data_IF_716528120682
#
_entry.id   IF_716528120682
#
_cell.length_a   1.000
_cell.length_b   1.000
_cell.length_c   1.000
_cell.angle_alpha   90.00
_cell.angle_beta   90.00
_cell.angle_gamma   90.00
#
_symmetry.space_group_name_H-M   'P 1'
#
loop_
_entity.id
_entity.type
_entity.pdbx_description
1 polymer ?
#
# COMPACT_ATOMS: atom_id res chain seq x y z
N UNK A 1 -3.71 19.55 -2.88
CA UNK A 1 -3.40 18.19 -2.39
C UNK A 1 -4.49 17.86 -1.58
N UNK A 2 -4.17 16.22 -1.43
CA UNK A 2 -5.45 15.74 -0.84
C UNK A 2 -4.72 15.31 0.21
N UNK A 3 -4.91 15.84 1.43
CA UNK A 3 -4.38 15.99 2.79
C UNK A 3 -4.94 14.65 3.21
N UNK A 4 -6.15 14.40 3.17
CA UNK A 4 -6.62 13.06 3.54
C UNK A 4 -6.07 11.86 2.99
N UNK A 5 -5.29 11.79 2.16
CA UNK A 5 -4.75 10.55 1.81
C UNK A 5 -3.45 10.31 2.29
N UNK A 6 -2.81 11.35 2.79
CA UNK A 6 -1.66 11.09 3.70
C UNK A 6 -1.93 11.19 5.03
N UNK A 7 -3.29 11.96 5.67
CA UNK A 7 -3.77 11.46 7.05
C UNK A 7 -4.06 9.74 7.04
N UNK A 8 -4.95 9.50 5.84
CA UNK A 8 -5.50 7.87 6.38
C UNK A 8 -3.96 6.93 6.11
N UNK A 9 -3.09 7.17 5.35
CA UNK A 9 -2.19 6.03 5.32
C UNK A 9 -1.28 6.69 6.80
N UNK A 10 -1.06 8.02 7.45
CA UNK A 10 -0.09 8.14 8.63
C UNK A 10 -0.87 7.46 9.65
N UNK A 11 -2.43 7.61 9.76
CA UNK A 11 -3.52 6.70 10.68
C UNK A 11 -3.26 5.35 10.47
N UNK A 12 -3.58 4.43 9.49
CA UNK A 12 -2.92 3.51 9.30
C UNK A 12 -1.55 2.66 9.96
N UNK A 13 -0.79 3.48 9.77
CA UNK A 13 1.14 3.26 9.83
C UNK A 13 0.87 3.35 11.42
N UNK A 14 0.29 4.25 11.96
CA UNK A 14 -0.10 4.19 13.59
C UNK A 14 -0.80 3.36 13.95
N UNK A 15 -1.82 3.20 13.77
CA UNK A 15 -2.88 1.99 14.10
C UNK A 15 -1.97 0.32 13.69
N UNK A 16 -1.56 0.15 12.34
CA UNK A 16 -0.32 -1.19 12.64
C UNK A 16 0.50 -1.15 13.87
N UNK A 17 1.36 -0.12 13.74
CA UNK A 17 2.09 -0.08 15.04
C UNK A 17 1.62 -0.62 16.40
N UNK A 18 0.69 0.29 16.55
CA UNK A 18 0.10 -0.11 17.82
C UNK A 18 -0.30 -1.46 18.50
N UNK A 19 -0.93 -1.71 17.02
CA UNK A 19 -1.76 -3.16 16.95
C UNK A 19 -0.48 -4.67 17.15
N UNK A 20 0.67 -4.03 16.54
CA UNK A 20 2.00 -4.98 16.52
C UNK A 20 2.45 -5.00 18.44
N UNK A 21 2.49 -4.54 18.73
CA UNK A 21 2.76 -4.09 20.55
C UNK A 21 1.66 -5.27 20.99
N UNK A 22 0.90 -5.43 20.68
CA UNK A 22 -0.56 -6.25 21.29
C UNK A 22 -0.28 -7.75 20.17
N UNK A 23 -0.10 -7.42 18.98
CA UNK A 23 -0.35 -8.73 18.19
C UNK A 23 1.00 -9.98 18.88
N UNK A 24 2.46 -9.01 18.82
CA UNK A 24 3.34 -10.45 19.08
C UNK A 24 3.12 -10.68 20.31
N UNK A 25 3.22 -10.49 21.61
CA UNK A 25 2.70 -10.94 22.61
C UNK A 25 1.90 -12.23 22.78
N UNK A 26 0.56 -12.28 22.28
CA UNK A 26 -0.10 -12.99 21.58
C UNK A 26 -0.16 -14.19 21.30
N UNK A 27 0.59 -13.49 19.61
CA UNK A 27 0.63 -14.84 18.75
C UNK A 27 1.97 -15.42 18.65
N UNK A 28 3.11 -14.63 19.45
CA UNK A 28 4.29 -15.12 19.72
C UNK A 28 4.56 -16.52 20.49
N UNK A 29 4.09 -16.95 21.20
CA UNK A 29 4.01 -18.05 22.07
C UNK A 29 3.83 -19.68 20.84
N UNK A 30 2.39 -19.23 19.86
CA UNK A 30 2.26 -20.12 19.11
C UNK A 30 2.89 -20.37 18.29
N UNK A 31 3.45 -19.36 17.28
CA UNK A 31 4.11 -19.51 16.12
C UNK A 31 5.12 -18.96 15.79
N UNK A 32 6.33 -18.09 17.16
CA UNK A 32 7.45 -17.62 17.21
C UNK A 32 6.81 -16.60 16.87
N UNK A 33 8.44 -15.44 17.78
CA UNK A 33 7.80 -13.91 17.23
C UNK A 33 8.37 -13.63 16.06
N UNK A 34 9.24 -14.49 15.10
CA UNK A 34 9.60 -14.23 13.62
C UNK A 34 8.02 -14.30 12.76
N UNK A 35 7.75 -15.04 13.02
CA UNK A 35 6.22 -15.62 12.52
C UNK A 35 5.23 -14.85 12.66
N UNK A 36 5.20 -14.23 13.65
CA UNK A 36 4.30 -13.49 14.10
C UNK A 36 4.08 -12.49 13.80
N UNK A 37 5.42 -11.36 13.56
CA UNK A 37 5.63 -9.98 13.40
C UNK A 37 5.45 -10.42 11.20
N UNK A 38 6.12 -11.68 10.80
CA UNK A 38 5.87 -11.56 9.60
C UNK A 38 4.17 -11.44 9.46
N UNK A 39 3.39 -12.28 9.57
CA UNK A 39 1.84 -12.41 9.59
C UNK A 39 1.61 -11.13 9.53
N UNK A 40 1.39 -10.40 11.19
CA UNK A 40 1.26 -9.01 11.51
C UNK A 40 1.54 -8.39 10.16
N UNK A 41 2.48 -8.17 9.50
CA UNK A 41 2.85 -7.25 8.32
C UNK A 41 2.24 -8.12 7.16
N UNK A 42 1.56 -9.20 7.04
CA UNK A 42 1.19 -9.40 5.86
C UNK A 42 -0.07 -8.81 5.93
N UNK A 43 -0.72 -9.15 7.11
CA UNK A 43 -2.39 -9.09 7.16
C UNK A 43 -2.13 -7.13 7.37
N UNK A 44 -0.97 -6.10 7.55
CA UNK A 44 -0.83 -4.98 7.67
C UNK A 44 -1.24 -4.29 5.87
N UNK A 45 -0.42 -5.24 4.95
CA UNK A 45 -0.37 -5.20 3.68
C UNK A 45 -1.47 -5.17 2.88
N UNK A 46 -2.45 -6.47 3.35
CA UNK A 46 -3.99 -6.70 2.78
C UNK A 46 -4.67 -5.79 3.20
N UNK A 47 -4.53 -5.19 4.36
CA UNK A 47 -5.62 -4.24 4.82
C UNK A 47 -5.53 -3.21 4.70
N UNK A 48 -4.07 -2.64 4.08
CA UNK A 48 -3.88 -1.40 3.15
C UNK A 48 -4.30 -1.57 2.26
N UNK A 49 -4.17 -2.25 1.41
CA UNK A 49 -4.07 -2.72 -0.07
C UNK A 49 -5.74 -2.64 -0.36
N UNK A 50 -6.52 -3.20 0.56
CA UNK A 50 -8.16 -3.41 0.84
C UNK A 50 -8.50 -1.99 1.18
N UNK A 51 -7.92 -1.25 2.13
CA UNK A 51 -8.18 0.60 2.56
C UNK A 51 -8.51 1.02 1.15
N UNK A 52 -7.14 1.28 0.27
CA UNK A 52 -7.15 1.94 -0.55
C UNK A 52 -7.85 1.88 -1.68
N UNK A 53 -8.54 0.56 -2.01
CA UNK A 53 -9.74 0.26 -2.70
C UNK A 53 -10.69 1.42 -3.03
N UNK A 54 -11.32 1.75 -3.99
CA UNK A 54 -12.06 3.26 -3.89
C UNK A 54 -13.35 2.28 -4.29
N UNK A 55 -13.89 1.47 -4.26
CA UNK A 55 -14.66 0.55 -5.33
C UNK A 55 -14.60 -0.55 -4.46
N UNK A 56 -16.02 -1.38 -4.24
CA UNK A 56 -16.18 -2.59 -3.73
C UNK A 56 -15.42 -3.88 -4.23
N UNK A 57 -15.40 -3.72 -5.81
CA UNK A 57 -14.90 -4.66 -6.46
C UNK A 57 -13.58 -4.72 -6.75
N UNK A 58 -12.57 -3.10 -6.55
CA UNK A 58 -11.20 -3.17 -6.48
C UNK A 58 -10.72 -3.67 -4.90
N UNK A 59 -11.40 -3.16 -3.76
CA UNK A 59 -11.15 -3.57 -2.32
C UNK A 59 -11.46 -5.10 -2.56
N UNK A 60 -12.24 -5.38 -3.17
CA UNK A 60 -12.00 -7.38 -3.26
C UNK A 60 -10.64 -7.63 -3.97
N UNK A 61 -10.65 -7.36 -5.36
CA UNK A 61 -9.27 -7.55 -6.35
C UNK A 61 -7.83 -7.08 -5.28
N UNK A 62 -7.65 -6.13 -4.95
CA UNK A 62 -7.00 -5.61 -4.19
C UNK A 62 -6.12 -6.81 -2.75
N UNK A 63 -7.45 -6.94 -2.15
CA UNK A 63 -7.51 -7.99 -1.07
C UNK A 63 -7.11 -9.57 -1.45
N UNK A 64 -7.41 -9.70 -2.55
CA UNK A 64 -7.11 -10.80 -3.37
C UNK A 64 -5.80 -11.14 -3.63
N UNK A 65 -5.46 -10.30 -4.65
CA UNK A 65 -3.73 -10.48 -4.80
C UNK A 65 -3.14 -9.82 -4.06
N UNK A 66 -3.25 -9.15 -2.93
CA UNK A 66 -1.99 -8.77 -1.74
C UNK A 66 -2.59 -9.90 -1.04
N UNK A 67 -3.38 -10.78 -0.59
CA UNK A 67 -3.71 -12.23 0.06
C UNK A 67 -2.53 -13.18 -0.27
N UNK A 68 -2.58 -13.21 -1.51
CA UNK A 68 -2.33 -14.56 -2.88
C UNK A 68 -0.68 -14.20 -2.51
N UNK A 69 -0.41 -12.93 -3.26
CA UNK A 69 0.90 -12.53 -2.97
C UNK A 69 1.86 -12.64 -1.44
N UNK A 70 1.34 -12.32 -0.53
CA UNK A 70 1.60 -12.32 1.00
C UNK A 70 2.01 -13.35 1.25
N UNK A 71 0.82 -14.53 0.77
CA UNK A 71 0.99 -15.99 1.39
C UNK A 71 2.31 -16.63 0.58
N UNK A 72 2.18 -16.09 -0.85
CA UNK A 72 3.91 -16.51 -1.63
C UNK A 72 5.03 -16.32 -1.29
N UNK A 73 5.15 -14.94 -0.59
CA UNK A 73 6.04 -14.32 -0.44
C UNK A 73 6.47 -14.93 1.37
N UNK A 74 5.66 -15.25 1.95
CA UNK A 74 5.66 -15.78 3.11
C UNK A 74 6.19 -17.71 3.47
N UNK A 75 5.84 -17.85 2.36
CA UNK A 75 5.78 -18.95 1.83
C UNK A 75 7.14 -19.27 1.35
N UNK A 76 8.15 -18.70 0.40
CA UNK A 76 9.24 -18.55 -0.43
C UNK A 76 10.41 -17.94 0.52
N UNK A 77 10.13 -17.17 1.15
CA UNK A 77 10.98 -16.19 2.10
C UNK A 77 11.25 -16.76 3.28
N UNK A 78 12.58 -17.11 3.39
CA UNK A 78 13.27 -17.79 4.97
C UNK A 78 14.08 -16.89 5.89
N UNK A 79 13.83 -15.83 5.55
CA UNK A 79 14.45 -14.29 6.14
C UNK A 79 13.35 -13.40 6.80
N UNK A 80 13.53 -12.55 8.05
CA UNK A 80 12.51 -11.45 8.10
C UNK A 80 13.20 -10.61 7.10
N UNK A 81 14.12 -10.51 6.39
CA UNK A 81 14.59 -9.46 5.59
C UNK A 81 13.96 -9.05 4.06
N UNK A 82 13.92 -11.29 3.51
CA UNK A 82 13.10 -11.34 2.67
C UNK A 82 11.15 -11.09 2.56
N UNK A 83 11.38 -11.18 3.95
CA UNK A 83 10.15 -11.15 4.01
C UNK A 83 9.51 -9.39 3.71
N UNK A 84 10.23 -8.73 4.44
CA UNK A 84 10.03 -7.09 4.34
C UNK A 84 9.86 -6.30 2.76
N UNK A 85 11.38 -6.80 2.43
CA UNK A 85 11.38 -6.51 0.61
C UNK A 85 10.07 -7.42 -0.44
N UNK A 86 9.99 -8.81 0.16
CA UNK A 86 8.68 -9.23 -0.75
C UNK A 86 7.06 -8.47 -0.48
N UNK A 87 6.95 -8.36 1.04
CA UNK A 87 5.79 -7.77 1.11
C UNK A 87 5.97 -6.33 0.49
N UNK A 88 6.66 -5.76 0.83
CA UNK A 88 7.06 -4.11 -0.14
C UNK A 88 7.03 -3.92 -1.28
N UNK A 89 7.69 -5.01 -2.08
CA UNK A 89 6.71 -5.28 -3.88
C UNK A 89 5.47 -5.83 -3.81
N UNK A 90 4.75 -6.34 -3.08
CA UNK A 90 3.45 -7.03 -2.85
C UNK A 90 2.45 -5.35 -2.37
N UNK A 91 2.82 -4.60 -1.70
CA UNK A 91 2.42 -3.52 -1.69
C UNK A 91 2.57 -2.42 -2.93
N UNK A 92 3.40 -2.21 -4.02
CA UNK A 92 4.13 -1.63 -4.76
C UNK A 92 3.20 -1.65 -5.89
N UNK A 93 2.88 -3.69 -6.11
CA UNK A 93 2.38 -4.25 -7.33
C UNK A 93 0.38 -3.38 -6.76
N UNK A 94 -0.30 -3.97 -5.08
CA UNK A 94 -1.02 -3.61 -5.24
C UNK A 94 -1.49 -1.67 -5.28
N UNK A 95 -0.37 -1.21 -5.22
CA UNK A 95 -0.68 0.07 -5.58
C UNK A 95 -0.90 0.57 -7.57
N UNK A 96 0.60 0.14 -7.84
CA UNK A 96 0.55 0.27 -9.17
C UNK A 96 -0.75 -0.56 -10.06
N UNK A 97 -1.38 -1.65 -9.42
CA UNK A 97 -2.43 -2.27 -10.39
C UNK A 97 -3.57 -1.72 -10.00
N UNK A 98 -3.34 -0.20 -9.41
CA UNK A 98 -4.61 0.99 -9.18
C UNK A 98 -4.63 0.80 -10.31
N UNK A 99 -3.43 2.17 -11.38
CA UNK A 99 -3.17 3.02 -12.40
C UNK A 99 -4.11 2.87 -13.41
N UNK A 100 -4.23 1.16 -14.05
CA UNK A 100 -4.43 0.84 -15.17
C UNK A 100 -4.14 1.23 -16.79
N UNK A 101 -3.56 2.64 -16.79
CA UNK A 101 -3.18 3.20 -18.28
C UNK A 101 -2.19 4.32 -17.94
N UNK A 102 -1.37 4.47 -16.58
CA UNK A 102 -0.11 5.54 -16.74
C UNK A 102 0.72 5.04 -16.45
N UNK A 103 1.93 5.49 -17.35
CA UNK A 103 3.70 5.58 -18.15
C UNK A 103 3.72 4.66 -16.68
N UNK A 104 3.99 3.25 -16.90
CA UNK A 104 4.24 2.08 -15.69
C UNK A 104 5.84 2.56 -15.78
N UNK A 105 6.43 2.71 -16.50
CA UNK A 105 8.01 3.33 -15.70
C UNK A 105 8.33 3.90 -14.59
N UNK A 106 7.95 5.35 -14.77
CA UNK A 106 7.91 6.48 -13.87
C UNK A 106 7.24 6.04 -12.37
N UNK A 107 6.12 5.40 -12.52
CA UNK A 107 5.78 4.86 -10.95
C UNK A 107 5.90 3.84 -10.44
N UNK A 108 6.63 3.47 -11.19
CA UNK A 108 7.70 2.09 -10.58
C UNK A 108 9.09 2.50 -10.19
N UNK A 109 9.43 3.42 -10.93
CA UNK A 109 10.73 4.09 -10.57
C UNK A 109 10.96 4.41 -9.24
N UNK A 110 9.53 5.35 -8.99
CA UNK A 110 9.56 6.16 -7.49
C UNK A 110 9.05 5.40 -6.33
N UNK A 111 8.31 4.18 -6.95
CA UNK A 111 7.65 2.86 -5.77
C UNK A 111 9.07 2.79 -5.57
N UNK A 112 10.11 1.93 -6.35
CA UNK A 112 11.19 1.08 -5.83
C UNK A 112 12.06 2.21 -4.99
N UNK A 113 12.32 3.60 -5.45
CA UNK A 113 12.77 4.69 -4.73
C UNK A 113 12.64 4.58 -2.89
N UNK A 114 10.96 4.67 -3.17
CA UNK A 114 10.47 5.08 -2.21
C UNK A 114 10.30 3.41 -1.32
N UNK A 115 10.36 2.24 -1.47
CA UNK A 115 10.54 1.30 -1.26
C UNK A 115 11.90 1.14 -0.45
N UNK A 116 12.75 0.93 -1.51
CA UNK A 116 13.97 1.01 -0.90
C UNK A 116 14.27 2.41 0.58
N UNK A 117 13.65 3.41 -0.43
CA UNK A 117 14.40 4.57 1.02
C UNK A 117 13.29 3.84 2.34
N UNK A 118 12.15 3.73 2.28
CA UNK A 118 11.83 3.06 3.21
C UNK A 118 12.22 2.08 4.36
N UNK A 119 13.01 1.09 3.68
CA UNK A 119 13.14 -0.11 3.87
C UNK A 119 14.90 0.11 5.11
N UNK A 120 15.34 0.95 4.16
CA UNK A 120 16.80 1.67 4.48
C UNK A 120 16.00 2.49 6.05
N UNK A 121 14.95 3.59 6.04
CA UNK A 121 14.47 4.26 6.99
C UNK A 121 14.16 3.43 8.12
N UNK A 122 13.43 2.26 8.21
CA UNK A 122 13.09 1.56 8.81
C UNK A 122 14.37 0.54 9.39
N UNK A 123 15.09 0.36 8.74
CA UNK A 123 16.47 -0.61 9.65
C UNK A 123 17.08 0.49 10.68
N UNK A 124 17.24 1.81 10.00
CA UNK A 124 17.52 2.45 11.34
C UNK A 124 17.62 2.53 12.32
N UNK A 125 16.18 2.83 12.32
CA UNK A 125 14.91 2.69 13.89
C UNK A 125 14.85 1.46 14.06
N UNK A 126 15.11 0.41 14.14
CA UNK A 126 14.67 -1.07 14.22
C UNK A 126 15.70 -1.43 15.45
N UNK A 127 15.18 -1.76 16.24
CA UNK A 127 15.69 -1.70 17.60
C UNK A 127 15.46 -2.97 17.99
N UNK A 128 15.82 -3.92 18.77
CA UNK A 128 15.34 -5.47 19.53
C UNK A 128 14.19 -5.22 20.27
N UNK A 129 13.28 -6.18 20.04
CA UNK A 129 11.77 -5.87 20.92
C UNK A 129 10.80 -5.13 19.99
N UNK A 130 9.85 -5.21 21.25
CA UNK A 130 8.29 -5.29 20.33
C UNK A 130 8.34 -3.55 19.71
N UNK A 131 8.73 -2.86 20.71
CA UNK A 131 8.44 -1.31 20.73
C UNK A 131 9.51 -0.73 19.49
N UNK A 132 10.70 -1.28 19.32
CA UNK A 132 11.65 -1.19 18.15
C UNK A 132 10.90 -1.47 16.61
N UNK A 133 10.26 -2.96 17.01
CA UNK A 133 9.81 -3.01 15.39
C UNK A 133 8.10 -2.03 14.90
N UNK A 134 7.51 -1.43 16.25
CA UNK A 134 6.76 -0.82 15.81
C UNK A 134 7.10 0.72 15.36
N UNK A 135 7.98 0.88 16.07
CA UNK A 135 8.95 2.54 15.59
C UNK A 135 9.32 2.43 13.94
N UNK A 136 9.97 1.17 13.61
CA UNK A 136 10.00 0.94 13.03
C UNK A 136 9.47 0.52 11.43
N UNK A 137 8.11 -0.19 11.65
CA UNK A 137 6.92 -0.32 11.55
C UNK A 137 6.13 1.32 10.51
N UNK A 138 6.10 1.60 12.03
CA UNK A 138 5.74 3.30 11.73
C UNK A 138 6.45 3.67 10.61
N UNK A 139 7.88 4.25 10.71
CA UNK A 139 8.74 4.81 9.86
C UNK A 139 8.63 4.33 8.50
N UNK A 140 8.46 2.50 8.22
CA UNK A 140 8.63 2.68 6.80
C UNK A 140 6.97 3.09 6.53
N UNK A 141 5.88 3.31 7.05
CA UNK A 141 4.53 3.54 6.50
C UNK A 141 4.86 5.22 6.43
N UNK A 142 5.58 5.82 7.08
CA UNK A 142 5.70 7.21 7.16
C UNK A 142 6.33 7.70 5.78
N UNK A 143 7.49 7.09 5.60
CA UNK A 143 8.19 7.40 4.29
C UNK A 143 7.71 6.72 3.08
N UNK A 144 6.57 5.42 3.02
CA UNK A 144 5.42 5.08 2.09
C UNK A 144 4.25 6.44 1.61
N UNK A 145 4.11 7.34 3.03
CA UNK A 145 3.24 8.40 2.38
C UNK A 145 3.64 9.16 1.69
N UNK A 146 4.87 9.21 1.70
CA UNK A 146 5.46 10.38 0.63
C UNK A 146 4.99 10.36 -0.36
N UNK A 147 4.88 9.34 -1.01
CA UNK A 147 4.17 8.81 -2.53
C UNK A 147 2.92 9.83 -2.51
N UNK A 148 2.22 10.21 -1.81
CA UNK A 148 0.96 10.83 -1.92
C UNK A 148 1.63 12.56 -2.33
N UNK A 149 2.87 12.87 -1.98
CA UNK A 149 3.44 13.93 -2.10
C UNK A 149 3.93 14.45 -3.30
N UNK A 150 4.55 13.36 -4.30
CA UNK A 150 4.92 12.97 -5.56
C UNK A 150 3.75 14.04 -6.46
N UNK A 151 4.25 14.27 -7.80
CA UNK A 151 3.65 15.34 -8.77
C UNK A 151 2.74 13.74 -9.53
N UNK A 152 3.41 12.43 -9.57
CA UNK A 152 2.30 11.78 -9.73
C UNK A 152 0.80 11.82 -9.60
N UNK A 153 0.66 11.64 -8.62
CA UNK A 153 -0.34 11.30 -7.70
C UNK A 153 -1.31 12.72 -7.90
N UNK A 154 -0.93 13.87 -8.27
CA UNK A 154 -1.92 15.21 -8.63
C UNK A 154 -2.06 14.75 -10.08
N UNK A 155 -1.59 14.20 -11.15
CA UNK A 155 -1.87 14.11 -12.66
C UNK A 155 -3.35 13.00 -13.08
N UNK A 156 -3.28 12.29 -11.70
CA UNK A 156 -4.13 11.14 -11.62
C UNK A 156 -5.92 12.25 -11.13
N UNK A 157 -5.56 13.10 -10.17
CA UNK A 157 -6.69 14.11 -9.73
C UNK A 157 -7.17 14.39 -10.77
N UNK A 158 -6.53 14.97 -11.95
CA UNK A 158 -6.66 16.05 -12.84
C UNK A 158 -7.44 15.36 -14.53
N UNK A 159 -6.62 14.01 -14.22
CA UNK A 159 -7.66 12.83 -15.81
C UNK A 159 -8.52 12.28 -15.24
N UNK A 160 -8.69 12.38 -13.85
CA UNK A 160 -10.04 11.86 -13.62
C UNK A 160 -11.31 13.01 -12.83
N UNK A 161 -11.17 14.09 -12.47
CA UNK A 161 -11.77 15.44 -12.76
C UNK A 161 -12.29 15.37 -14.00
N UNK A 162 -11.86 15.13 -14.95
CA UNK A 162 -12.25 15.72 -16.53
C UNK A 162 -13.11 14.80 -16.97
N UNK A 163 -13.55 13.44 -16.32
CA UNK A 163 -14.49 12.37 -16.58
C UNK A 163 -13.63 11.70 -17.51
N UNK A 164 -14.00 10.13 -18.02
CA UNK A 164 -13.89 9.04 -18.66
C UNK A 164 -13.90 9.41 -20.23
N UNK A 165 -12.93 9.77 -20.70
CA UNK A 165 -13.46 10.14 -22.14
C UNK A 165 -14.49 9.34 -23.14
N UNK A 166 -15.16 8.41 -22.93
CA UNK A 166 -15.86 7.88 -22.98
C UNK A 166 -17.63 8.41 -22.47
N UNK A 167 -17.82 8.38 -21.17
CA UNK A 167 -18.16 8.94 -20.61
C UNK A 167 -18.87 10.90 -20.93
N UNK A 168 -17.34 10.89 -21.66
CA UNK A 168 -17.40 12.59 -22.29
C UNK A 168 -18.62 12.69 -23.90
N UNK A 169 -17.37 11.47 -24.31
CA UNK A 169 -17.95 11.30 -25.89
C UNK A 169 -19.33 10.88 -25.73
N UNK A 170 -20.10 10.20 -24.98
CA UNK A 170 -21.07 9.43 -24.82
C UNK A 170 -22.07 10.84 -24.50
N UNK A 171 -21.76 11.78 -23.29
CA UNK A 171 -22.80 12.70 -23.06
C UNK A 171 -22.57 13.41 -24.52
N UNK A 172 -21.78 13.94 -25.63
CA UNK A 172 -21.57 14.92 -26.47
C UNK A 172 -22.60 13.90 -27.61
N UNK A 173 -22.42 12.92 -27.20
CA UNK A 173 -23.94 12.02 -28.29
C UNK A 173 -25.32 12.40 -28.05
N UNK A 174 -25.17 12.21 -26.64
CA UNK A 174 -26.77 12.53 -26.02
C UNK A 174 -26.82 14.04 -26.00
N UNK A 175 -26.44 15.11 -25.42
CA UNK A 175 -26.86 16.17 -26.43
C UNK A 175 -26.88 16.52 -28.01
N UNK A 176 -26.10 15.79 -28.52
CA UNK A 176 -26.76 15.86 -30.03
C UNK A 176 -27.86 15.35 -30.67
N UNK A 177 -28.07 14.11 -29.80
CA UNK A 177 -29.19 13.69 -29.72
C UNK A 177 -30.53 14.29 -29.58
N UNK A 178 -30.44 15.70 -28.64
CA UNK A 178 -31.82 16.08 -27.78
C UNK A 178 -31.80 17.47 -28.83
N UNK A 179 -30.91 17.57 -29.63
CA UNK A 179 -31.06 18.68 -30.75
C UNK A 179 -31.95 18.74 -31.83
N UNK A 180 -32.42 17.04 -32.02
CA UNK A 180 -33.16 17.05 -33.71
C UNK A 180 -34.35 16.94 -33.24
#
# INVERSE_FOLDING_TARGET
MSVAGITSSLLFGAMGAVTLVFTQPVFAPFVGSANALALHLAICVVAYGVSIGRNPRMRLRNGLVGSIASVAVLSLARSIDGIAIGLTIVLALVRTGLDGEARTGRTLFFETILGCGALAFSSVLAAPGGLGNSVALWGFMLVQSLYFLLPLARHRKASLAEGDPFDRARGHLLALLDEI
#
